data_IF_489355202408
#
_entry.id   IF_489355202408
#
_cell.length_a   1.000
_cell.length_b   1.000
_cell.length_c   1.000
_cell.angle_alpha   90.00
_cell.angle_beta   90.00
_cell.angle_gamma   90.00
#
_symmetry.space_group_name_H-M   'P 1'
#
loop_
_entity.id
_entity.type
_entity.pdbx_description
1 polymer ?
#
# COMPACT_ATOMS: atom_id res chain seq x y z
N UNK A 1 18.81 -69.92 -31.94
CA UNK A 1 19.70 -68.90 -31.47
C UNK A 1 20.48 -68.05 -32.17
N UNK A 2 20.21 -66.85 -32.35
CA UNK A 2 20.60 -65.43 -32.37
C UNK A 2 20.73 -65.22 -34.53
N UNK A 3 20.79 -64.00 -34.68
CA UNK A 3 20.65 -62.96 -34.23
C UNK A 3 20.46 -61.69 -35.27
N UNK A 4 20.82 -60.68 -34.94
CA UNK A 4 20.91 -59.04 -35.89
C UNK A 4 19.26 -58.66 -36.60
N UNK A 5 19.57 -57.29 -36.49
CA UNK A 5 20.03 -55.89 -36.52
C UNK A 5 19.58 -55.11 -36.67
N UNK A 6 19.80 -54.08 -36.23
CA UNK A 6 18.98 -52.57 -36.01
C UNK A 6 19.60 -51.62 -37.34
N UNK A 7 18.61 -50.67 -37.83
CA UNK A 7 18.29 -49.92 -38.68
C UNK A 7 16.98 -49.15 -38.41
N UNK A 8 17.77 -47.13 -37.95
CA UNK A 8 16.44 -46.60 -38.00
C UNK A 8 16.55 -45.86 -39.64
N UNK A 9 14.98 -45.54 -39.73
CA UNK A 9 14.50 -44.84 -41.12
C UNK A 9 13.52 -43.68 -40.52
N UNK A 10 13.67 -42.69 -40.36
CA UNK A 10 12.70 -41.73 -39.32
C UNK A 10 11.81 -41.40 -40.76
N UNK A 11 10.69 -40.68 -40.60
CA UNK A 11 10.37 -40.28 -41.41
C UNK A 11 9.67 -38.84 -40.23
N UNK A 12 9.61 -37.38 -40.25
CA UNK A 12 9.02 -35.97 -40.15
C UNK A 12 7.85 -35.88 -40.52
N UNK A 13 6.92 -35.43 -39.69
CA UNK A 13 5.91 -34.86 -39.53
C UNK A 13 6.29 -33.40 -39.14
N UNK A 14 5.79 -32.29 -39.66
CA UNK A 14 5.96 -31.04 -39.54
C UNK A 14 4.65 -30.55 -38.10
N UNK A 15 4.92 -29.95 -37.34
CA UNK A 15 4.29 -29.72 -36.31
C UNK A 15 3.64 -28.29 -36.66
N UNK A 16 1.52 -28.37 -36.66
CA UNK A 16 1.47 -27.27 -36.69
C UNK A 16 1.28 -25.90 -35.42
N UNK A 17 0.99 -24.90 -35.59
CA UNK A 17 1.21 -23.85 -34.63
C UNK A 17 -0.77 -23.88 -33.74
N UNK A 18 -0.32 -23.77 -32.54
CA UNK A 18 -1.31 -23.87 -31.75
C UNK A 18 -1.93 -25.26 -30.93
N UNK A 19 -1.09 -25.43 -30.09
CA UNK A 19 -1.53 -26.21 -28.54
C UNK A 19 -1.32 -25.26 -27.34
N UNK A 20 -2.65 -24.10 -27.50
CA UNK A 20 -2.91 -23.46 -26.41
C UNK A 20 -3.32 -24.89 -25.01
N UNK A 21 -2.51 -24.83 -24.37
CA UNK A 21 -2.56 -25.86 -22.76
C UNK A 21 -2.82 -24.80 -21.63
N UNK A 22 -4.45 -24.50 -21.55
CA UNK A 22 -5.38 -23.91 -21.01
C UNK A 22 -4.65 -24.46 -19.43
N UNK A 23 -4.03 -23.07 -18.91
CA UNK A 23 -3.63 -23.06 -17.22
C UNK A 23 -4.77 -22.03 -16.55
N UNK A 24 -5.71 -22.85 -15.78
CA UNK A 24 -6.36 -22.00 -14.63
C UNK A 24 -5.45 -21.23 -13.98
N UNK A 25 -6.38 -19.49 -13.93
CA UNK A 25 -5.72 -18.85 -13.51
C UNK A 25 -6.69 -18.81 -11.94
N UNK A 26 -5.94 -19.75 -10.89
CA UNK A 26 -6.78 -19.60 -9.40
C UNK A 26 -5.91 -19.01 -8.31
N UNK A 27 -5.68 -18.11 -8.60
CA UNK A 27 -4.89 -17.62 -6.87
C UNK A 27 -4.11 -16.44 -7.11
N UNK A 28 -4.78 -14.91 -7.22
CA UNK A 28 -3.93 -14.21 -7.26
C UNK A 28 -2.71 -13.95 -6.48
N UNK A 29 -1.47 -13.51 -6.88
CA UNK A 29 -0.33 -12.89 -6.87
C UNK A 29 -0.14 -11.43 -6.21
N UNK A 30 -0.57 -11.08 -4.91
CA UNK A 30 -1.11 -9.72 -4.75
C UNK A 30 0.27 -9.13 -4.18
N UNK A 31 1.90 -9.89 -4.53
CA UNK A 31 3.14 -9.09 -4.44
C UNK A 31 2.86 -7.88 -5.36
N UNK A 32 2.20 -6.75 -5.05
CA UNK A 32 2.11 -5.85 -5.88
C UNK A 32 3.52 -4.60 -6.30
N UNK A 33 3.71 -4.27 -7.44
CA UNK A 33 4.43 -3.72 -8.04
C UNK A 33 3.93 -1.96 -8.87
N UNK A 34 4.11 -1.00 -8.14
CA UNK A 34 4.01 -0.02 -8.94
C UNK A 34 5.74 0.99 -8.58
N UNK A 35 6.30 0.75 -9.83
CA UNK A 35 7.44 1.65 -9.65
C UNK A 35 7.96 3.09 -8.82
N UNK A 36 6.73 3.84 -8.53
CA UNK A 36 6.95 4.78 -7.15
C UNK A 36 6.54 4.71 -6.00
N UNK A 37 7.43 4.61 -4.75
CA UNK A 37 6.87 4.91 -3.22
C UNK A 37 5.97 5.78 -3.11
N UNK A 38 4.46 5.78 -2.29
CA UNK A 38 4.33 7.23 -1.96
C UNK A 38 5.04 7.96 -0.85
N UNK A 39 5.59 8.89 -0.98
CA UNK A 39 6.49 9.38 0.15
C UNK A 39 4.93 9.74 1.44
N UNK A 40 5.88 10.11 2.66
CA UNK A 40 5.02 11.49 3.63
C UNK A 40 5.01 12.73 3.07
N UNK A 41 5.93 13.27 2.16
CA UNK A 41 5.90 14.53 1.89
C UNK A 41 4.51 14.41 0.72
N UNK A 42 4.52 13.22 -0.15
CA UNK A 42 3.28 12.60 -0.96
C UNK A 42 2.08 13.23 -0.28
N UNK A 43 2.17 12.55 0.88
CA UNK A 43 0.84 12.99 1.78
C UNK A 43 0.80 14.62 2.30
N UNK A 44 1.15 15.43 2.48
CA UNK A 44 1.44 16.74 2.84
C UNK A 44 1.10 17.10 1.50
N UNK A 45 1.15 16.82 -0.04
CA UNK A 45 1.36 17.79 -1.15
C UNK A 45 -0.06 18.66 -0.73
N UNK A 46 0.27 20.07 -1.03
CA UNK A 46 -0.60 21.42 -0.57
C UNK A 46 -2.08 21.47 -1.08
N UNK A 47 -2.53 20.14 -1.96
CA UNK A 47 -3.42 19.92 -2.40
C UNK A 47 -4.50 18.75 -2.38
N UNK A 48 -4.45 17.83 -1.57
CA UNK A 48 -4.96 16.71 -0.95
C UNK A 48 -5.52 17.47 0.16
N UNK A 49 -5.48 18.87 0.68
CA UNK A 49 -6.21 19.60 1.79
C UNK A 49 -6.84 21.07 1.07
N UNK A 50 -6.34 21.16 0.23
CA UNK A 50 -6.19 22.95 -0.42
C UNK A 50 -7.34 22.77 -1.84
N UNK A 51 -8.27 22.87 -1.41
CA UNK A 51 -9.33 23.35 -2.74
C UNK A 51 -9.09 22.37 -3.93
N UNK A 52 -8.12 22.04 -4.34
CA UNK A 52 -8.04 20.77 -5.35
C UNK A 52 -8.89 19.61 -5.52
N UNK A 53 -8.75 18.83 -4.23
CA UNK A 53 -9.29 17.77 -3.93
C UNK A 53 -10.18 16.96 -3.05
N UNK A 54 -11.06 18.79 -3.18
CA UNK A 54 -12.27 19.00 -1.82
C UNK A 54 -13.61 17.33 -2.31
N UNK A 55 -13.75 16.99 -1.25
CA UNK A 55 -14.92 15.88 -1.58
C UNK A 55 -15.74 15.65 -2.96
N UNK A 56 -15.61 16.55 -4.01
CA UNK A 56 -17.11 16.89 -4.47
C UNK A 56 -15.60 16.29 -6.37
N UNK A 57 -14.49 16.88 -5.93
CA UNK A 57 -13.79 17.04 -6.94
C UNK A 57 -12.74 15.53 -7.62
N UNK A 58 -13.01 14.74 -6.87
CA UNK A 58 -12.97 13.54 -7.33
C UNK A 58 -13.79 12.47 -7.93
N UNK A 59 -14.92 12.72 -8.49
CA UNK A 59 -16.42 12.08 -8.51
C UNK A 59 -15.88 11.71 -10.13
N UNK A 60 -16.54 10.74 -10.91
CA UNK A 60 -16.13 10.32 -12.28
C UNK A 60 -15.73 11.53 -13.49
N UNK A 61 -16.94 12.58 -12.91
CA UNK A 61 -16.18 13.98 -13.62
C UNK A 61 -15.31 15.06 -12.85
N UNK A 62 -14.66 14.62 -11.78
CA UNK A 62 -13.64 15.21 -11.07
C UNK A 62 -12.57 15.46 -11.57
N UNK A 63 -12.22 14.54 -12.29
CA UNK A 63 -11.00 14.39 -13.11
C UNK A 63 -10.90 15.39 -13.95
N UNK A 64 -12.25 15.73 -14.79
CA UNK A 64 -12.29 16.71 -16.29
C UNK A 64 -12.30 17.87 -15.42
N UNK A 65 -12.41 18.38 -14.33
CA UNK A 65 -13.02 19.87 -13.92
C UNK A 65 -11.80 20.45 -14.05
N UNK A 66 -11.92 21.95 -14.15
CA UNK A 66 -10.74 23.20 -14.18
C UNK A 66 -10.06 22.85 -13.16
N UNK A 67 -10.76 22.63 -11.55
CA UNK A 67 -10.42 22.87 -10.49
C UNK A 67 -8.91 21.48 -10.65
N UNK A 68 -9.25 20.37 -10.72
CA UNK A 68 -8.56 19.31 -10.92
C UNK A 68 -7.42 19.74 -11.64
N UNK A 69 -7.21 19.76 -13.04
CA UNK A 69 -6.49 19.97 -13.72
C UNK A 69 -5.72 21.53 -13.00
N UNK A 70 -6.15 22.79 -13.07
CA UNK A 70 -5.15 23.28 -11.97
C UNK A 70 -4.26 22.64 -11.32
N UNK A 71 -4.73 21.79 -9.87
CA UNK A 71 -4.07 21.34 -8.84
C UNK A 71 -3.08 20.42 -9.85
N UNK A 72 -3.46 19.17 -10.27
CA UNK A 72 -2.36 18.43 -10.88
C UNK A 72 -1.23 19.22 -11.82
N UNK A 73 -1.90 20.59 -12.69
CA UNK A 73 -1.12 21.39 -12.84
C UNK A 73 0.29 22.01 -12.59
N UNK A 74 -0.41 22.32 -11.10
CA UNK A 74 0.43 22.77 -10.30
C UNK A 74 1.27 22.07 -9.06
N UNK A 75 1.03 20.56 -9.19
CA UNK A 75 1.84 19.81 -8.80
C UNK A 75 2.27 18.63 -9.68
N UNK A 76 2.87 19.25 -10.94
CA UNK A 76 3.05 18.01 -11.92
C UNK A 76 4.12 17.16 -11.54
N UNK A 77 4.75 17.26 -10.53
CA UNK A 77 6.24 16.63 -10.06
C UNK A 77 5.34 15.38 -9.43
N UNK A 78 4.53 15.25 -8.39
CA UNK A 78 3.81 14.65 -7.74
C UNK A 78 2.26 14.16 -7.92
N UNK A 79 1.82 14.49 -8.34
CA UNK A 79 0.16 14.47 -8.36
C UNK A 79 0.10 13.10 -9.17
N UNK A 80 1.01 12.64 -10.23
CA UNK A 80 0.90 11.33 -11.18
C UNK A 80 0.53 10.30 -10.27
N UNK A 81 1.92 10.40 -8.86
CA UNK A 81 2.26 9.59 -7.80
C UNK A 81 1.26 9.46 -6.78
N UNK A 82 0.56 10.50 -6.73
CA UNK A 82 -0.84 10.67 -5.77
C UNK A 82 -1.74 9.98 -6.25
N UNK A 83 -1.93 10.35 -7.43
CA UNK A 83 -3.53 9.61 -7.96
C UNK A 83 -2.93 8.28 -8.48
N UNK A 84 -1.67 7.50 -8.65
CA UNK A 84 -1.29 6.23 -8.35
C UNK A 84 -2.17 5.38 -7.26
N UNK A 85 -1.89 6.31 -6.00
CA UNK A 85 -1.99 5.77 -4.98
C UNK A 85 -3.98 5.84 -4.45
N UNK A 86 -3.96 7.08 -5.22
CA UNK A 86 -5.64 7.13 -4.52
C UNK A 86 -6.63 6.35 -6.03
N UNK A 87 -6.51 5.72 -6.72
CA UNK A 87 -7.00 5.30 -7.71
C UNK A 87 -6.46 3.31 -7.17
N UNK A 88 -5.29 2.69 -7.07
CA UNK A 88 -4.81 1.88 -6.48
C UNK A 88 -6.12 1.27 -5.04
N UNK A 89 -6.15 2.21 -4.17
CA UNK A 89 -7.20 2.04 -2.72
C UNK A 89 -8.41 2.49 -2.81
N UNK A 90 -8.79 2.92 -3.81
CA UNK A 90 -9.99 3.26 -4.22
C UNK A 90 -10.81 2.63 -5.46
N UNK A 91 -10.59 2.12 -6.50
CA UNK A 91 -10.96 1.49 -7.59
C UNK A 91 -10.63 -0.10 -7.22
N UNK A 92 -11.38 -0.89 -7.44
CA UNK A 92 -11.39 -2.48 -7.84
C UNK A 92 -10.18 -3.02 -8.55
N UNK A 93 -9.56 -4.10 -8.80
CA UNK A 93 -9.05 -4.68 -9.28
C UNK A 93 -9.19 -4.89 -10.50
N UNK A 94 -8.78 -5.31 -11.92
CA UNK A 94 -9.64 -4.93 -13.33
C UNK A 94 -9.91 -3.78 -13.52
N UNK A 95 -10.45 -2.44 -12.75
CA UNK A 95 -10.71 -1.47 -13.70
C UNK A 95 -9.52 -0.09 -13.60
N UNK A 96 -9.35 1.13 -14.41
CA UNK A 96 -8.52 2.22 -14.26
C UNK A 96 -9.20 3.28 -13.95
N UNK A 97 -8.39 4.66 -14.03
CA UNK A 97 -8.99 5.89 -13.85
C UNK A 97 -7.84 6.30 -14.89
N UNK A 98 -8.14 7.31 -15.82
CA UNK A 98 -7.78 8.30 -17.07
C UNK A 98 -7.45 9.22 -16.68
N UNK A 99 -6.94 11.04 -17.14
CA UNK A 99 -6.83 11.68 -16.83
C UNK A 99 -5.99 12.26 -17.94
N UNK A 100 -6.64 13.64 -18.66
CA UNK A 100 -5.46 14.17 -19.63
C UNK A 100 -5.55 15.95 -19.19
N UNK A 101 -4.27 15.85 -19.52
CA UNK A 101 -3.90 17.49 -18.38
C UNK A 101 -4.21 18.54 -20.05
N UNK A 102 -5.02 19.22 -19.86
CA UNK A 102 -5.99 20.32 -20.95
C UNK A 102 -4.13 21.31 -20.67
N UNK A 103 -3.14 21.33 -19.95
CA UNK A 103 -2.02 22.34 -19.85
C UNK A 103 -0.86 21.40 -21.00
N UNK A 104 -1.32 20.83 -20.83
CA UNK A 104 0.24 19.72 -21.66
C UNK A 104 -0.24 18.59 -22.77
N UNK A 105 -1.25 18.49 -22.58
CA UNK A 105 -2.15 17.48 -23.44
C UNK A 105 -1.50 15.92 -23.14
N UNK A 106 -0.91 15.68 -22.22
CA UNK A 106 -0.49 14.33 -21.59
C UNK A 106 -1.39 13.48 -20.47
N UNK A 107 -1.64 12.04 -21.32
CA UNK A 107 -2.35 11.01 -20.94
C UNK A 107 -1.71 10.30 -19.86
N UNK A 108 -2.37 10.31 -18.51
CA UNK A 108 -1.92 9.05 -17.18
C UNK A 108 -3.30 8.30 -17.43
N UNK A 109 -3.18 7.30 -17.04
CA UNK A 109 -3.78 5.81 -16.97
C UNK A 109 -3.32 4.81 -15.66
N UNK A 110 -3.86 5.01 -14.37
CA UNK A 110 -4.06 4.58 -13.17
C UNK A 110 -4.54 3.03 -13.25
N UNK A 111 -4.50 2.19 -13.00
CA UNK A 111 -4.98 0.78 -12.76
C UNK A 111 -5.43 0.82 -10.69
N UNK A 112 -6.56 0.02 -10.76
CA UNK A 112 -6.77 0.15 -9.64
C UNK A 112 -6.68 -0.95 -9.06
N UNK A 113 -7.33 -1.56 -7.33
CA UNK A 113 -6.72 -2.56 -6.80
C UNK A 113 -7.46 -3.29 -6.09
N UNK A 114 -7.60 -2.43 -4.37
CA UNK A 114 -8.12 -2.57 -3.45
C UNK A 114 -9.36 -2.58 -3.19
N UNK A 115 -10.57 -1.58 -4.45
CA UNK A 115 -11.87 -1.38 -4.33
C UNK A 115 -12.48 -0.60 -3.02
N UNK A 116 -12.00 0.00 -2.18
CA UNK A 116 -12.14 0.71 -0.71
C UNK A 116 -13.23 1.87 -0.99
N UNK A 117 -13.20 2.23 -1.97
CA UNK A 117 -14.95 3.10 -2.21
C UNK A 117 -15.93 2.73 -3.46
N UNK A 118 -16.06 1.99 -3.79
CA UNK A 118 -16.76 1.59 -4.58
C UNK A 118 -18.18 2.72 -4.82
N UNK A 119 -18.81 3.33 -4.29
CA UNK A 119 -19.60 4.47 -4.77
C UNK A 119 -18.65 5.51 -5.25
N UNK A 120 -17.40 5.75 -4.81
CA UNK A 120 -16.75 6.58 -5.81
C UNK A 120 -16.46 6.16 -7.44
N UNK A 121 -15.88 4.88 -7.30
CA UNK A 121 -15.55 4.52 -7.95
C UNK A 121 -16.53 4.41 -9.40
N UNK A 122 -17.85 3.98 -9.01
CA UNK A 122 -19.10 4.11 -9.66
C UNK A 122 -19.95 5.48 -9.98
N UNK A 123 -19.03 7.09 -9.58
CA UNK A 123 -18.91 8.03 -10.03
C UNK A 123 -19.55 8.45 -9.29
N UNK A 124 -20.38 8.30 -8.28
CA UNK A 124 -20.83 9.18 -6.84
C UNK A 124 -19.79 10.13 -6.31
N UNK A 125 -20.49 11.02 -5.86
CA UNK A 125 -19.25 11.55 -4.34
C UNK A 125 -18.76 10.53 -3.56
N UNK A 126 -17.48 10.42 -2.68
CA UNK A 126 -17.00 9.74 -1.85
C UNK A 126 -18.01 10.26 -0.38
N UNK A 127 -18.46 9.15 -0.30
CA UNK A 127 -18.78 9.12 1.74
C UNK A 127 -18.00 9.60 2.46
N UNK A 128 -17.65 9.57 3.50
CA UNK A 128 -17.40 9.84 4.86
C UNK A 128 -16.34 8.41 5.08
N UNK A 129 -17.23 8.04 5.08
CA UNK A 129 -16.38 6.40 4.95
C UNK A 129 -15.23 5.58 3.78
N UNK A 130 -15.68 6.12 2.66
CA UNK A 130 -14.54 5.88 1.24
C UNK A 130 -13.67 6.72 1.67
N UNK A 131 -13.68 7.96 2.31
CA UNK A 131 -12.84 8.61 2.72
C UNK A 131 -11.72 8.21 3.65
N UNK A 132 -12.53 7.64 4.70
CA UNK A 132 -11.58 7.14 5.66
C UNK A 132 -10.92 6.13 5.25
N UNK A 133 -11.56 4.71 4.74
CA UNK A 133 -10.99 4.08 4.13
C UNK A 133 -9.66 4.12 3.08
N UNK A 134 -9.94 5.05 2.20
CA UNK A 134 -9.13 5.80 1.00
C UNK A 134 -8.06 6.13 1.99
N UNK A 135 -8.25 7.21 3.05
CA UNK A 135 -7.06 7.58 4.13
C UNK A 135 -6.11 6.68 4.86
N UNK A 136 -6.60 5.69 5.26
CA UNK A 136 -6.29 4.62 5.89
C UNK A 136 -5.32 4.01 5.03
N UNK A 137 -5.58 3.33 3.40
CA UNK A 137 -4.55 2.94 2.92
C UNK A 137 -3.79 3.57 2.10
N UNK A 138 -4.00 5.33 2.00
CA UNK A 138 -3.12 6.05 1.90
C UNK A 138 -1.67 6.13 2.70
N UNK A 139 -2.29 5.96 4.12
CA UNK A 139 -1.44 5.93 5.28
C UNK A 139 -0.74 4.97 5.07
N UNK A 140 -1.19 3.80 5.10
CA UNK A 140 -0.70 2.51 5.02
C UNK A 140 0.53 2.18 4.06
N UNK A 141 0.52 3.27 3.03
CA UNK A 141 1.53 3.19 1.82
C UNK A 141 2.60 3.90 1.60
N UNK A 142 2.21 5.15 2.57
CA UNK A 142 3.11 6.11 3.09
C UNK A 142 4.80 5.51 3.57
N UNK A 143 5.69 5.64 3.03
CA UNK A 143 6.68 5.82 3.65
C UNK A 143 7.76 6.99 2.88
N UNK A 144 8.62 6.99 3.99
CA UNK A 144 9.13 7.95 4.28
C UNK A 144 10.62 8.15 3.59
N UNK A 145 11.35 7.17 3.07
CA UNK A 145 12.09 6.90 1.83
C UNK A 145 11.39 6.75 0.52
N UNK A 146 10.54 7.11 0.05
CA UNK A 146 9.38 6.52 -0.97
C UNK A 146 10.13 5.71 -1.99
N UNK A 147 10.52 4.47 -0.99
CA UNK A 147 10.76 3.26 -1.89
C UNK A 147 9.32 2.64 -1.86
N UNK A 148 9.12 1.77 -2.96
CA UNK A 148 7.94 1.26 -2.98
C UNK A 148 8.27 -0.73 -2.25
N UNK A 149 7.85 -0.95 -1.35
CA UNK A 149 7.63 -2.30 -0.93
C UNK A 149 6.13 -3.04 -0.94
N UNK A 150 6.83 -4.40 -1.30
CA UNK A 150 5.27 -5.30 -1.13
C UNK A 150 4.61 -5.29 0.35
N UNK A 151 3.83 -5.40 0.42
CA UNK A 151 2.74 -5.34 1.69
C UNK A 151 1.41 -6.27 1.22
N UNK A 152 0.95 -6.86 2.23
CA UNK A 152 -0.21 -7.45 2.66
C UNK A 152 -1.11 -6.25 3.45
N UNK A 153 -2.38 -5.88 2.49
CA UNK A 153 -3.02 -4.90 3.06
C UNK A 153 -4.31 -5.48 3.36
N UNK A 154 -4.50 -5.56 4.46
CA UNK A 154 -5.99 -6.35 5.24
C UNK A 154 -7.01 -5.25 5.93
N UNK A 155 -8.07 -5.52 5.49
CA UNK A 155 -9.72 -4.46 6.27
C UNK A 155 -10.59 -4.95 5.43
N UNK A 156 -11.25 -3.30 5.53
CA UNK A 156 -12.61 -3.92 4.54
C UNK A 156 -12.90 -2.41 4.19
N UNK A 157 -13.91 -3.15 3.09
CA UNK A 157 -14.06 -1.44 1.95
C UNK A 157 -14.76 -0.57 3.11
N UNK A 158 -15.30 0.01 2.33
CA UNK A 158 -16.27 1.58 2.95
C UNK A 158 -17.76 0.93 3.10
N UNK A 159 -18.19 -0.15 2.29
CA UNK A 159 -19.23 -1.69 2.52
C UNK A 159 -19.23 -2.47 3.45
N UNK A 160 -18.26 -2.63 4.10
CA UNK A 160 -17.44 -3.74 5.23
C UNK A 160 -17.62 -4.90 4.67
N UNK A 161 -17.04 -4.92 3.44
CA UNK A 161 -16.93 -6.16 2.27
C UNK A 161 -15.28 -6.30 2.66
N UNK A 162 -15.01 -7.50 3.47
CA UNK A 162 -13.86 -7.90 3.96
C UNK A 162 -12.52 -7.82 2.41
N UNK A 163 -11.38 -7.31 2.60
CA UNK A 163 -10.66 -7.08 1.12
C UNK A 163 -9.84 -8.94 1.23
N UNK A 164 -10.26 -9.57 -0.23
CA UNK A 164 -9.65 -10.62 -0.31
C UNK A 164 -8.00 -10.51 -0.01
N UNK A 165 -7.71 -11.94 1.15
CA UNK A 165 -6.68 -12.39 0.83
C UNK A 165 -6.37 -13.88 1.17
N UNK A 166 -5.37 -14.18 0.90
CA UNK A 166 -5.18 -15.97 0.98
C UNK A 166 -4.01 -16.08 1.95
N UNK A 167 -4.10 -17.59 2.06
CA UNK A 167 -3.33 -18.48 3.05
C UNK A 167 -1.77 -18.44 2.34
N UNK A 168 -1.72 -18.47 1.64
CA UNK A 168 -0.04 -18.17 0.89
C UNK A 168 0.50 -16.80 1.20
N UNK A 169 -0.56 -15.60 0.92
CA UNK A 169 -0.37 -13.82 1.62
C UNK A 169 0.40 -13.95 2.65
N UNK A 170 -0.53 -14.60 3.83
CA UNK A 170 -0.39 -14.27 4.97
C UNK A 170 1.03 -15.45 4.85
N UNK A 171 1.45 -16.21 5.02
CA UNK A 171 2.41 -17.38 4.99
C UNK A 171 3.58 -15.78 4.31
N UNK A 172 3.60 -15.67 3.77
CA UNK A 172 4.68 -14.39 2.67
C UNK A 172 5.11 -13.13 3.84
N UNK A 173 4.12 -12.81 3.39
CA UNK A 173 3.52 -11.42 4.45
C UNK A 173 3.33 -11.66 6.20
N UNK A 174 4.25 -13.22 6.90
CA UNK A 174 3.95 -13.31 8.27
C UNK A 174 4.14 -12.16 9.45
N UNK A 175 5.07 -11.06 9.24
CA UNK A 175 4.92 -9.93 9.88
C UNK A 175 4.34 -9.21 10.02
N UNK A 176 3.49 -9.14 11.38
CA UNK A 176 2.72 -8.02 11.64
C UNK A 176 3.51 -6.76 11.51
N UNK A 177 2.84 -5.53 11.28
CA UNK A 177 3.35 -4.05 11.31
C UNK A 177 2.53 -3.45 11.81
N UNK A 178 1.46 -2.56 11.04
CA UNK A 178 1.00 -1.40 11.74
C UNK A 178 -0.87 -1.65 11.33
N UNK A 179 -1.76 -0.65 12.08
CA UNK A 179 -2.95 -0.52 11.85
C UNK A 179 -2.58 0.93 11.59
N UNK A 180 -3.74 1.41 9.98
CA UNK A 180 -3.94 2.81 9.59
C UNK A 180 -4.89 3.27 9.92
N UNK A 181 -5.34 4.55 10.28
CA UNK A 181 -6.84 5.24 10.15
C UNK A 181 -6.89 6.21 10.27
N UNK A 182 -8.01 7.03 9.88
CA UNK A 182 -8.08 8.60 10.25
C UNK A 182 -8.89 8.99 9.21
N UNK A 183 -8.52 10.48 8.36
CA UNK A 183 -9.40 10.98 7.67
C UNK A 183 -8.64 12.72 7.00
N UNK A 184 -7.73 11.92 6.00
CA UNK A 184 -7.34 12.95 5.40
C UNK A 184 -7.44 14.07 4.83
N UNK A 185 -8.79 14.00 4.74
CA UNK A 185 -9.76 15.02 3.45
C UNK A 185 -10.41 15.66 4.83
N UNK A 186 -10.13 15.73 6.06
CA UNK A 186 -10.76 16.44 6.79
C UNK A 186 -9.70 17.09 7.97
N UNK A 187 -10.10 17.87 9.12
CA UNK A 187 -9.12 18.22 9.97
C UNK A 187 -8.76 17.48 10.90
N UNK A 188 -8.96 15.97 11.17
CA UNK A 188 -9.04 14.90 12.02
C UNK A 188 -7.55 14.30 11.94
N UNK A 189 -6.81 14.54 10.56
CA UNK A 189 -5.90 13.85 10.62
C UNK A 189 -5.68 12.25 10.42
N UNK A 190 -4.48 11.73 10.49
CA UNK A 190 -4.03 10.46 9.73
C UNK A 190 -3.58 9.71 11.28
N UNK A 191 -3.75 8.53 11.20
CA UNK A 191 -2.75 7.54 12.81
C UNK A 191 -2.78 6.47 12.37
N UNK A 192 -1.68 6.08 12.48
CA UNK A 192 -1.04 4.68 12.55
C UNK A 192 -0.88 4.19 14.03
N UNK A 193 -0.93 2.61 14.26
CA UNK A 193 -0.55 2.35 15.34
C UNK A 193 0.60 1.18 15.16
N UNK A 194 0.96 0.25 16.39
CA UNK A 194 1.54 -0.87 16.16
C UNK A 194 1.10 -2.19 16.27
N UNK A 195 0.90 -3.33 15.67
CA UNK A 195 0.37 -4.18 15.62
C UNK A 195 1.28 -5.43 16.04
N UNK A 196 2.44 -5.03 16.56
CA UNK A 196 3.00 -5.98 17.63
C UNK A 196 4.97 -4.87 18.71
N UNK A 197 4.90 -5.45 19.35
CA UNK A 197 5.80 -4.82 19.75
C UNK A 197 7.04 -4.86 18.97
N UNK A 198 8.10 -4.03 18.88
CA UNK A 198 9.14 -3.54 18.19
C UNK A 198 10.18 -3.51 18.98
N UNK A 199 11.42 -4.05 18.85
CA UNK A 199 12.67 -3.72 20.07
C UNK A 199 13.04 -2.84 19.24
N UNK A 200 13.65 -2.11 20.05
CA UNK A 200 14.74 -0.50 19.95
C UNK A 200 15.68 -1.28 19.03
N UNK A 201 16.14 -2.45 18.93
CA UNK A 201 17.33 -3.26 17.60
C UNK A 201 16.77 -3.06 16.32
N UNK A 202 14.95 -3.46 16.05
CA UNK A 202 14.56 -3.72 14.57
C UNK A 202 14.20 -1.95 14.32
N UNK A 203 14.73 -2.03 12.48
CA UNK A 203 13.81 -0.36 12.49
C UNK A 203 13.55 -1.38 10.93
N UNK A 204 12.72 -0.06 10.48
CA UNK A 204 12.17 -0.54 8.59
C UNK A 204 12.21 0.46 7.61
N UNK A 205 11.82 0.35 6.28
CA UNK A 205 11.25 1.31 5.08
C UNK A 205 10.94 1.80 6.20
N UNK A 206 9.37 1.52 6.81
CA UNK A 206 8.15 1.89 7.40
C UNK A 206 8.18 2.40 7.99
N UNK A 207 9.04 3.20 9.02
CA UNK A 207 9.29 3.62 10.24
C UNK A 207 7.89 4.47 11.03
N UNK A 208 6.78 4.83 9.96
CA UNK A 208 5.61 5.71 10.82
C UNK A 208 4.32 4.71 11.43
N UNK A 209 4.37 3.59 10.46
CA UNK A 209 3.62 2.32 11.83
C UNK A 209 4.66 1.84 12.99
N UNK A 210 5.88 2.07 12.85
CA UNK A 210 6.78 1.84 13.42
C UNK A 210 7.56 2.17 14.65
N UNK A 211 8.28 3.38 14.46
CA UNK A 211 8.83 4.08 15.36
C UNK A 211 7.98 5.04 16.40
N UNK A 212 8.75 4.86 17.42
CA UNK A 212 8.52 5.02 18.80
C UNK A 212 8.48 6.83 18.85
N UNK A 213 9.44 7.59 17.63
CA UNK A 213 9.95 8.77 17.55
C UNK A 213 8.45 9.49 16.57
N UNK A 214 7.58 10.41 17.46
CA UNK A 214 6.58 10.91 16.59
C UNK A 214 7.15 11.97 15.60
N UNK A 215 8.44 12.24 15.34
CA UNK A 215 8.45 13.37 15.16
C UNK A 215 9.17 13.78 13.41
N UNK A 216 9.27 12.09 12.62
CA UNK A 216 9.72 12.53 11.26
C UNK A 216 8.45 11.93 10.17
N UNK A 217 6.90 11.16 10.71
CA UNK A 217 5.94 11.24 10.26
C UNK A 217 4.96 11.38 9.57
N UNK A 218 5.17 12.92 9.97
CA UNK A 218 4.06 13.48 9.72
C UNK A 218 3.61 13.47 8.49
N UNK A 219 2.38 13.66 7.76
CA UNK A 219 0.97 13.95 8.57
C UNK A 219 0.44 12.72 9.36
N UNK A 220 1.23 11.37 9.68
CA UNK A 220 1.13 10.32 10.00
C UNK A 220 1.32 10.83 11.75
N UNK A 221 0.46 10.40 12.31
CA UNK A 221 1.06 10.54 13.82
C UNK A 221 0.74 8.70 14.46
N UNK A 222 1.95 8.72 14.82
CA UNK A 222 1.87 7.23 15.77
C UNK A 222 1.40 7.55 17.02
N UNK A 223 0.33 6.44 17.64
CA UNK A 223 -0.77 6.76 18.55
C UNK A 223 -0.36 5.82 19.41
N UNK A 224 0.50 4.89 19.44
CA UNK A 224 0.91 3.70 20.26
C UNK A 224 0.83 2.21 19.32
N UNK A 225 -0.30 1.40 20.15
CA UNK A 225 -0.38 0.01 19.78
C UNK A 225 -2.06 -0.16 19.18
N UNK A 226 -2.02 -0.86 18.04
CA UNK A 226 -3.62 -1.65 17.64
C UNK A 226 -4.50 -1.94 18.62
N UNK A 227 -4.06 -2.89 19.91
CA UNK A 227 -4.98 -3.48 20.82
C UNK A 227 -4.82 -2.74 21.96
N UNK A 228 -5.00 -1.86 21.63
CA UNK A 228 -5.10 -0.46 22.73
C UNK A 228 -6.66 0.34 21.64
N UNK A 229 -6.43 0.59 20.98
CA UNK A 229 -7.15 1.50 20.16
C UNK A 229 -8.27 0.86 18.83
N UNK A 230 -8.02 -0.40 18.59
CA UNK A 230 -8.50 -1.04 17.61
C UNK A 230 -9.16 -2.50 17.61
N UNK A 231 -10.06 -2.81 17.16
CA UNK A 231 -11.09 -3.91 17.48
C UNK A 231 -11.16 -4.76 16.21
N UNK A 232 -11.01 -5.77 16.38
CA UNK A 232 -11.35 -7.27 15.47
C UNK A 232 -12.80 -7.58 15.55
N UNK A 233 -13.34 -7.58 14.14
CA UNK A 233 -14.64 -8.33 14.27
C UNK A 233 -14.84 -9.40 15.08
N UNK A 234 -14.04 -10.42 14.46
CA UNK A 234 -13.65 -11.72 14.82
C UNK A 234 -11.64 -12.10 14.96
N UNK A 235 -11.68 -12.42 16.41
CA UNK A 235 -10.09 -12.65 16.88
C UNK A 235 -9.59 -13.32 16.16
N UNK A 236 -9.93 -14.21 15.10
CA UNK A 236 -9.12 -15.09 14.23
C UNK A 236 -9.20 -14.56 12.99
N UNK A 237 -9.25 -13.38 12.60
CA UNK A 237 -9.28 -12.42 11.37
C UNK A 237 -7.39 -11.25 11.59
N UNK A 238 -6.74 -11.62 10.14
CA UNK A 238 -5.71 -11.10 10.46
C UNK A 238 -5.47 -9.64 10.80
N UNK A 239 -6.58 -9.13 10.64
CA UNK A 239 -6.85 -7.45 11.06
C UNK A 239 -7.97 -6.79 11.78
N UNK A 240 -7.68 -5.13 12.30
CA UNK A 240 -8.55 -5.05 12.52
C UNK A 240 -9.89 -4.22 11.96
N UNK A 241 -10.91 -4.27 12.32
CA UNK A 241 -12.09 -3.50 11.59
C UNK A 241 -12.03 -2.01 11.27
N UNK A 242 -12.01 -1.51 13.21
CA UNK A 242 -12.30 -0.16 13.48
C UNK A 242 -11.19 0.00 14.19
N UNK A 243 -10.49 1.51 14.26
CA UNK A 243 -10.06 2.04 15.40
C UNK A 243 -10.48 3.27 15.88
N UNK A 244 -10.51 3.73 17.29
CA UNK A 244 -11.16 4.85 17.59
C UNK A 244 -10.33 5.99 18.30
N UNK A 245 -10.41 6.98 18.37
CA UNK A 245 -9.00 7.81 18.57
C UNK A 245 -9.83 9.33 19.03
N UNK A 246 -10.08 10.01 19.66
CA UNK A 246 -10.05 11.06 20.12
C UNK A 246 -11.99 11.09 20.02
N UNK A 247 -12.21 9.95 20.38
CA UNK A 247 -13.95 10.26 20.13
C UNK A 247 -14.55 9.54 19.15
N UNK A 248 -13.58 9.43 17.63
CA UNK A 248 -14.16 8.87 17.04
C UNK A 248 -13.68 7.53 16.39
N UNK A 249 -14.29 7.19 15.36
CA UNK A 249 -14.26 5.74 14.97
C UNK A 249 -14.27 5.66 13.74
N UNK A 250 -13.00 4.98 12.90
CA UNK A 250 -12.59 4.71 11.92
C UNK A 250 -12.45 3.87 11.53
N UNK A 251 -12.82 3.24 10.40
CA UNK A 251 -12.41 1.78 9.47
C UNK A 251 -10.81 1.51 9.35
N UNK A 252 -10.66 0.55 9.40
CA UNK A 252 -9.09 0.70 9.93
C UNK A 252 -8.23 -0.54 8.32
N UNK A 253 -6.78 0.06 8.22
CA UNK A 253 -5.91 -0.78 7.30
C UNK A 253 -4.85 -1.42 8.29
N UNK A 254 -4.83 -2.48 8.57
CA UNK A 254 -4.16 -3.53 8.65
C UNK A 254 -2.54 -4.16 7.98
N UNK A 255 -1.61 -3.60 7.83
CA UNK A 255 -0.80 -4.17 7.22
C UNK A 255 0.16 -5.38 8.00
N UNK A 256 0.55 -6.13 6.79
CA UNK A 256 1.85 -6.91 7.40
C UNK A 256 2.88 -6.91 6.10
N UNK A 257 4.17 -7.39 6.47
CA UNK A 257 5.31 -7.28 5.83
C UNK A 257 5.80 -8.32 5.62
N UNK A 258 6.83 -8.60 4.59
CA UNK A 258 7.65 -9.69 4.66
C UNK A 258 9.15 -9.40 5.83
N UNK A 259 9.53 -10.72 6.29
CA UNK A 259 10.46 -10.86 7.34
C UNK A 259 12.04 -9.83 6.89
N UNK A 260 11.81 -9.91 5.90
CA UNK A 260 12.83 -8.94 4.86
C UNK A 260 12.82 -7.74 4.52
N UNK A 261 11.72 -7.14 4.90
CA UNK A 261 11.52 -5.82 5.27
C UNK A 261 11.57 -4.88 6.73
N UNK A 262 12.22 -6.27 8.12
CA UNK A 262 12.81 -5.84 9.02
C UNK A 262 13.92 -5.95 9.28
N UNK A 263 14.68 -5.18 9.16
CA UNK A 263 16.41 -4.90 9.94
C UNK A 263 16.64 -5.01 10.68
N UNK A 264 17.45 -5.36 11.61
CA UNK A 264 17.52 -5.30 13.03
C UNK A 264 19.60 -5.34 13.60
N UNK A 265 19.42 -4.63 13.75
CA UNK A 265 21.05 -4.27 14.38
C UNK A 265 21.36 -5.29 14.95
N UNK A 266 22.76 -5.80 14.88
CA UNK A 266 23.54 -7.08 15.04
C UNK A 266 23.20 -8.00 13.73
N UNK A 267 22.34 -8.49 12.58
CA UNK A 267 22.32 -9.05 11.68
C UNK A 267 23.32 -8.75 10.53
N UNK A 268 24.24 -8.23 10.35
CA UNK A 268 25.57 -8.02 10.01
C UNK A 268 25.43 -7.19 8.79
N UNK A 269 24.27 -6.07 8.46
CA UNK A 269 24.19 -5.55 7.60
C UNK A 269 23.86 -4.08 8.25
N UNK A 270 24.36 -2.84 7.54
CA UNK A 270 24.27 -1.78 7.99
C UNK A 270 23.09 -1.66 7.47
N UNK A 271 22.39 -1.47 7.41
CA UNK A 271 20.93 -0.98 6.36
C UNK A 271 20.55 0.41 6.60
N UNK A 272 20.26 1.53 6.02
CA UNK A 272 19.95 2.87 5.64
C UNK A 272 18.85 3.63 6.94
N UNK A 273 18.33 2.46 7.36
CA UNK A 273 17.56 2.60 8.49
C UNK A 273 18.31 2.73 9.54
N UNK A 274 19.54 2.47 9.72
CA UNK A 274 20.21 2.61 10.67
C UNK A 274 21.63 2.88 11.27
N UNK A 275 22.24 3.41 12.03
CA UNK A 275 23.04 4.38 12.23
C UNK A 275 24.22 4.10 12.86
N UNK A 276 25.80 4.73 12.98
CA UNK A 276 26.61 4.14 13.29
C UNK A 276 26.19 4.66 14.66
N UNK A 277 26.81 4.09 15.66
CA UNK A 277 27.27 4.79 17.40
C UNK A 277 27.68 3.50 18.13
N UNK A 278 27.89 3.74 19.52
CA UNK A 278 28.01 2.68 20.27
C UNK A 278 27.06 1.56 20.99
N UNK A 279 25.86 1.73 20.82
CA UNK A 279 24.84 1.20 20.98
C UNK A 279 24.35 -0.84 20.15
N UNK A 280 23.01 -0.75 20.60
CA UNK A 280 22.73 -2.00 20.30
C UNK A 280 21.48 -1.96 19.31
N UNK A 281 20.95 -0.40 19.31
CA UNK A 281 19.56 -0.02 18.60
C UNK A 281 19.99 0.40 17.22
N UNK A 282 19.10 0.45 16.70
CA UNK A 282 18.99 0.97 15.04
C UNK A 282 19.58 2.29 14.82
N UNK A 283 19.02 3.27 15.82
CA UNK A 283 19.75 4.30 15.86
C UNK A 283 20.98 4.87 16.58
N UNK A 284 21.20 3.40 16.68
CA UNK A 284 23.24 3.59 17.30
C UNK A 284 23.43 2.13 17.18
N UNK A 285 23.69 1.64 16.34
CA UNK A 285 24.48 -0.19 15.82
C UNK A 285 26.04 0.05 15.87
N UNK A 286 26.55 -0.15 16.54
CA UNK A 286 28.01 -0.71 16.71
C UNK A 286 28.17 -1.66 15.89
N UNK A 287 27.57 -2.97 15.97
CA UNK A 287 27.84 -4.42 15.61
C UNK A 287 27.71 -3.98 14.06
N UNK A 288 26.98 -3.51 13.24
CA UNK A 288 26.55 -3.35 11.49
C UNK A 288 26.99 -1.66 11.27
N UNK A 289 26.72 -1.01 11.78
CA UNK A 289 27.06 0.63 11.21
C UNK A 289 28.40 1.06 11.37
N UNK A 290 29.35 0.20 12.86
CA UNK A 290 30.63 1.05 13.38
C UNK A 290 30.24 2.14 14.24
N UNK A 291 30.79 2.63 15.15
CA UNK A 291 31.49 3.89 15.99
C UNK A 291 31.14 4.76 15.19
#
# INVERSE_FOLDING_TARGET
MTGALFALAGCGGAMPEDAVLGADPASAEQAQQVDNGLTVNGLTVNGLTVNGLTVNGLTVNGLSTQGFNEWFSQNADTAPMVMAYIVKCAVPEGQTRTFQSTATGEKYTWPGNLGLAPGWAAGKAATVTEQQAVSACLAAHANKYGLHIALSVLGRTAEGAAIPYSAEELSQFNAREACFFGNLFTNDGLFAARDRDFSAAESSTRACGLSLKADSCAPITNIGSCAQFCTKADPSQPYYTHCTYNGKTYPAITTRVKPTELFRCGDGVCQFTEHAGSGTTADSCRADCGA
#
